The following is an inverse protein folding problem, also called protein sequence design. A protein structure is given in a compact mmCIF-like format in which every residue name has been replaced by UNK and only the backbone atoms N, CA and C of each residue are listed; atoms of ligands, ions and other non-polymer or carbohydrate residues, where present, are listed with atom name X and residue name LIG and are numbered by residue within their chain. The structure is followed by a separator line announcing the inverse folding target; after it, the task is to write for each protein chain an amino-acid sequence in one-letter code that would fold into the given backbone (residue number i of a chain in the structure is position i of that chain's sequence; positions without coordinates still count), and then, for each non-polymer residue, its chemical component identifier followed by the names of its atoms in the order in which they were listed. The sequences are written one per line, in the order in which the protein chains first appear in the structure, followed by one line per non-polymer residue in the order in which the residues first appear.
data_IF_464017199442
#
_entry.id   IF_464017199442
#
_cell.length_a   1.000
_cell.length_b   1.000
_cell.length_c   1.000
_cell.angle_alpha   90.00
_cell.angle_beta   90.00
_cell.angle_gamma   90.00
#
_symmetry.space_group_name_H-M   'P 1'
#
loop_
_entity.id
_entity.type
_entity.pdbx_description
1 polymer ?
#
# COMPACT_ATOMS: atom_id res chain seq x y z
N UNK A 1 17.78 -32.77 10.71
CA UNK A 1 17.64 -31.71 10.77
C UNK A 1 16.80 -31.12 11.73
N UNK A 2 16.69 -30.04 12.83
CA UNK A 2 16.00 -29.66 13.03
C UNK A 2 15.36 -28.68 12.73
N UNK A 3 13.76 -28.22 13.72
CA UNK A 3 13.18 -27.16 13.83
C UNK A 3 13.44 -26.09 13.37
N UNK A 4 15.04 -25.58 14.09
CA UNK A 4 15.48 -24.38 14.14
C UNK A 4 16.19 -24.11 13.06
N UNK A 5 16.76 -25.25 12.39
CA UNK A 5 17.43 -25.41 10.59
C UNK A 5 16.65 -24.92 10.12
N UNK A 6 15.64 -25.24 9.53
CA UNK A 6 14.33 -25.23 8.97
C UNK A 6 13.94 -23.16 8.95
N UNK A 7 13.83 -22.94 9.89
CA UNK A 7 13.83 -21.70 10.77
C UNK A 7 15.20 -21.09 10.19
N UNK A 8 15.88 -21.03 9.86
CA UNK A 8 17.11 -20.09 9.50
C UNK A 8 17.37 -20.11 8.12
N UNK A 9 17.30 -21.40 7.27
CA UNK A 9 17.07 -21.20 6.11
C UNK A 9 16.14 -20.31 5.15
N UNK A 10 15.15 -20.00 5.97
CA UNK A 10 14.22 -18.59 5.39
C UNK A 10 14.62 -17.69 5.90
N UNK A 11 15.31 -17.45 7.51
CA UNK A 11 15.81 -16.38 7.48
C UNK A 11 16.93 -15.65 8.06
N UNK A 12 17.85 -16.62 7.95
CA UNK A 12 19.51 -16.22 7.98
C UNK A 12 19.87 -17.12 7.21
N UNK A 13 19.74 -16.91 6.23
CA UNK A 13 20.29 -18.17 4.95
C UNK A 13 21.76 -18.38 5.37
N UNK A 14 22.50 -17.35 5.35
CA UNK A 14 23.83 -17.26 5.67
C UNK A 14 24.28 -18.38 6.33
N UNK A 15 23.89 -18.18 7.44
CA UNK A 15 24.46 -18.99 8.51
C UNK A 15 23.39 -21.03 8.11
N UNK A 16 23.47 -20.99 7.27
CA UNK A 16 23.12 -22.35 6.85
C UNK A 16 24.45 -23.00 5.74
N UNK A 17 24.70 -24.28 5.37
CA UNK A 17 25.33 -24.83 4.09
C UNK A 17 24.59 -24.80 3.51
N UNK A 18 25.36 -24.47 2.38
CA UNK A 18 24.52 -24.51 1.13
C UNK A 18 23.62 -25.60 0.74
N UNK A 19 24.06 -26.90 0.80
CA UNK A 19 23.53 -27.65 0.44
C UNK A 19 22.91 -28.20 1.36
N UNK A 20 22.10 -27.97 2.73
CA UNK A 20 21.34 -27.96 3.52
C UNK A 20 20.38 -26.54 3.13
N UNK A 21 20.96 -25.49 2.78
CA UNK A 21 19.64 -24.29 2.34
C UNK A 21 19.06 -25.21 0.67
N UNK A 22 19.50 -25.57 -0.21
CA UNK A 22 19.28 -26.57 -1.07
C UNK A 22 18.26 -27.71 -1.20
N UNK A 23 18.48 -28.22 0.05
CA UNK A 23 17.80 -29.24 0.69
C UNK A 23 16.31 -28.95 1.25
N UNK A 24 16.75 -27.78 1.87
CA UNK A 24 15.23 -27.45 2.00
C UNK A 24 14.29 -26.59 1.48
N UNK A 25 14.89 -25.71 0.81
CA UNK A 25 14.12 -25.38 -0.51
C UNK A 25 13.18 -26.25 -1.09
N UNK A 26 14.34 -26.94 -1.64
CA UNK A 26 13.69 -27.79 -2.63
C UNK A 26 12.11 -28.89 -1.69
N UNK A 27 12.59 -28.75 -0.74
CA UNK A 27 11.41 -29.65 -0.41
C UNK A 27 10.43 -28.54 0.46
N UNK A 28 10.51 -27.57 0.67
CA UNK A 28 9.71 -26.54 0.53
C UNK A 28 8.89 -26.11 -0.33
N UNK A 29 9.40 -26.15 -1.42
CA UNK A 29 8.32 -26.09 -3.03
C UNK A 29 7.61 -27.49 -3.22
N UNK A 30 8.40 -28.60 -3.12
CA UNK A 30 7.43 -30.46 -2.98
C UNK A 30 6.71 -29.76 -2.58
N UNK A 31 6.43 -29.45 -1.03
CA UNK A 31 5.47 -29.07 0.22
C UNK A 31 4.38 -28.08 -0.10
N UNK A 32 4.89 -27.13 -0.98
CA UNK A 32 3.88 -25.82 -1.25
C UNK A 32 4.08 -25.50 0.02
N UNK A 33 4.95 -25.10 0.88
CA UNK A 33 5.47 -24.71 2.44
C UNK A 33 6.04 -22.97 2.20
N UNK A 34 4.91 -22.13 2.68
CA UNK A 34 5.27 -20.41 2.61
C UNK A 34 5.06 -20.34 4.18
N UNK A 35 5.92 -20.11 4.80
CA UNK A 35 6.58 -19.09 6.41
C UNK A 35 5.54 -18.30 6.58
N UNK A 36 4.92 -18.92 7.98
CA UNK A 36 3.61 -17.98 8.24
C UNK A 36 3.95 -16.62 8.75
N UNK A 37 3.62 -15.45 8.47
CA UNK A 37 3.62 -14.06 8.55
C UNK A 37 2.88 -14.30 10.15
N UNK A 38 1.97 -14.91 10.38
CA UNK A 38 1.47 -14.56 11.83
C UNK A 38 2.15 -15.21 12.82
N UNK A 39 3.01 -16.15 12.43
CA UNK A 39 3.48 -16.91 13.58
C UNK A 39 4.71 -16.17 13.85
N UNK A 40 5.70 -15.49 12.48
CA UNK A 40 7.06 -14.51 12.70
C UNK A 40 6.32 -13.52 13.73
N UNK A 41 5.20 -12.80 13.39
CA UNK A 41 5.00 -11.79 14.21
C UNK A 41 4.50 -12.28 15.87
N UNK A 42 4.08 -12.69 15.68
CA UNK A 42 3.77 -13.31 17.44
C UNK A 42 5.08 -14.06 18.09
N UNK A 43 5.96 -14.71 17.62
CA UNK A 43 7.49 -14.65 18.23
C UNK A 43 8.46 -13.12 18.10
N UNK A 44 8.03 -12.13 17.22
CA UNK A 44 8.45 -11.26 17.13
C UNK A 44 8.22 -10.22 18.73
N UNK A 45 6.93 -10.43 18.96
CA UNK A 45 6.26 -9.50 19.54
C UNK A 45 5.64 -8.31 18.73
N UNK A 46 5.71 -8.16 17.34
CA UNK A 46 5.40 -7.13 16.65
C UNK A 46 4.92 -7.59 14.95
N UNK A 47 3.94 -6.98 14.91
CA UNK A 47 3.13 -7.31 13.12
C UNK A 47 4.25 -6.83 11.85
N UNK A 48 4.86 -5.36 12.65
CA UNK A 48 5.21 -4.75 11.25
C UNK A 48 4.35 -4.29 10.21
N UNK A 49 2.97 -4.21 10.72
CA UNK A 49 2.14 -3.64 10.27
C UNK A 49 1.64 -2.11 10.40
N UNK A 50 1.77 -1.31 8.98
CA UNK A 50 1.26 0.19 9.41
C UNK A 50 -0.38 0.45 9.21
N UNK A 51 -0.41 0.83 9.90
CA UNK A 51 -2.38 0.98 10.16
C UNK A 51 -2.72 2.73 9.59
N UNK A 52 -3.37 2.96 8.54
CA UNK A 52 -3.12 4.02 8.32
C UNK A 52 -5.20 4.46 8.17
N UNK A 53 -5.36 5.39 8.63
CA UNK A 53 -6.84 5.80 8.69
C UNK A 53 -6.84 7.19 8.20
N UNK A 54 -7.87 7.09 7.23
CA UNK A 54 -8.14 8.30 6.03
C UNK A 54 -9.54 8.67 6.21
N UNK A 55 -9.81 9.44 6.96
CA UNK A 55 -11.22 10.05 7.12
C UNK A 55 -12.09 10.69 5.98
N UNK A 56 -11.12 11.14 4.89
CA UNK A 56 -11.43 11.91 3.57
C UNK A 56 -12.09 10.53 2.73
N UNK A 57 -11.75 9.45 2.99
CA UNK A 57 -12.52 8.02 2.12
C UNK A 57 -13.92 7.88 2.77
N UNK A 58 -14.42 8.22 4.36
CA UNK A 58 -15.23 7.95 4.63
C UNK A 58 -16.40 9.17 4.87
N UNK A 59 -16.06 9.85 4.12
CA UNK A 59 -16.86 11.29 3.88
C UNK A 59 -17.37 11.09 2.47
N UNK A 60 -18.55 10.44 2.12
CA UNK A 60 -19.73 10.74 1.18
C UNK A 60 -19.54 11.96 0.56
N UNK A 61 -18.77 12.51 0.01
CA UNK A 61 -18.40 13.66 -0.82
C UNK A 61 -20.06 14.07 -1.17
N UNK A 62 -20.79 15.20 -0.54
CA UNK A 62 -21.56 15.20 -0.76
C UNK A 62 -21.93 15.79 -2.48
N UNK A 63 -22.22 15.27 -3.52
CA UNK A 63 -21.97 15.20 -4.78
C UNK A 63 -23.32 16.50 -4.75
N UNK A 64 -22.94 17.66 -5.03
CA UNK A 64 -23.55 18.75 -5.88
C UNK A 64 -23.49 19.76 -4.66
N UNK A 65 -22.73 20.50 -4.92
CA UNK A 65 -22.50 22.09 -4.35
C UNK A 65 -22.76 23.04 -5.62
N UNK A 66 -23.50 23.14 -6.12
CA UNK A 66 -23.53 23.59 -7.57
C UNK A 66 -23.15 25.42 -6.51
N UNK A 67 -22.08 25.37 -6.59
CA UNK A 67 -21.38 27.06 -6.38
C UNK A 67 -20.96 27.60 -7.29
N UNK A 68 -21.15 27.05 -8.66
CA UNK A 68 -20.92 27.45 -9.70
C UNK A 68 -22.12 28.33 -10.42
N UNK A 69 -23.35 28.57 -10.09
CA UNK A 69 -24.85 29.03 -10.29
C UNK A 69 -25.04 30.43 -9.90
N UNK A 70 -24.17 31.11 -8.71
CA UNK A 70 -24.32 32.03 -7.93
C UNK A 70 -23.19 33.17 -8.08
N UNK A 71 -22.44 33.47 -9.14
CA UNK A 71 -21.61 34.59 -9.55
C UNK A 71 -22.04 35.36 -10.64
N UNK A 72 -22.63 36.52 -9.66
CA UNK A 72 -23.25 37.54 -11.13
C UNK A 72 -22.31 38.19 -11.54
N UNK A 73 -22.32 38.12 -12.96
CA UNK A 73 -22.08 38.48 -14.36
C UNK A 73 -21.31 39.91 -14.33
N UNK A 74 -20.29 40.24 -13.67
CA UNK A 74 -19.90 41.86 -14.12
C UNK A 74 -19.14 41.73 -14.73
N UNK A 75 -18.66 41.35 -15.97
CA UNK A 75 -18.06 41.67 -17.24
C UNK A 75 -18.19 42.77 -17.47
N UNK A 76 -17.29 43.69 -17.61
CA UNK A 76 -17.43 45.39 -17.88
C UNK A 76 -17.65 45.49 -19.24
N UNK A 77 -18.98 46.16 -19.14
CA UNK A 77 -19.56 46.33 -20.71
C UNK A 77 -18.77 47.59 -21.16
N UNK A 78 -17.67 46.59 -22.35
CA UNK A 78 -16.83 48.10 -23.09
C UNK A 78 -17.32 48.85 -24.13
N UNK A 79 -18.18 49.93 -23.34
CA UNK A 79 -18.66 50.45 -25.04
C UNK A 79 -17.55 50.73 -26.22
N UNK A 80 -17.83 50.05 -27.26
CA UNK A 80 -16.78 50.25 -28.25
C UNK A 80 -17.53 52.02 -29.14
N UNK A 81 -17.12 52.85 -29.00
CA UNK A 81 -17.02 53.69 -29.33
C UNK A 81 -15.91 53.82 -30.83
N UNK A 82 -16.76 53.17 -32.00
CA UNK A 82 -15.81 52.85 -33.14
C UNK A 82 -17.11 53.87 -34.18
N UNK A 83 -16.71 55.26 -34.56
CA UNK A 83 -15.42 56.16 -35.58
C UNK A 83 -15.95 55.27 -36.96
N UNK A 84 -17.09 55.70 -38.04
CA UNK A 84 -17.11 55.06 -39.10
C UNK A 84 -17.29 56.03 -39.93
N UNK A 85 -17.18 57.13 -40.58
CA UNK A 85 -17.16 57.70 -41.57
C UNK A 85 -18.44 59.04 -41.51
#
# INVERSE_FOLDING_TARGET
MSTATVSFAFRHPDKVKDDTKAKVLRVAEELGYVPSGNARSLAKGRTGTLGMYAFDMLLERPQGSNLEDDWPDVSPQIHRRASGR
#
